data_IF_897119386387
#
_entry.id   IF_897119386387
#
_cell.length_a   1.000
_cell.length_b   1.000
_cell.length_c   1.000
_cell.angle_alpha   90.00
_cell.angle_beta   90.00
_cell.angle_gamma   90.00
#
_symmetry.space_group_name_H-M   'P 1'
#
loop_
_entity.id
_entity.type
_entity.pdbx_description
1 polymer ?
#
# COMPACT_ATOMS: atom_id res chain seq x y z
N UNK A 1 -19.82 29.41 17.79
CA UNK A 1 -20.30 29.44 16.52
C UNK A 1 -18.79 29.79 15.47
N UNK A 2 -18.50 28.37 14.86
CA UNK A 2 -17.46 28.53 14.01
C UNK A 2 -18.19 29.21 12.33
N UNK A 3 -17.62 30.34 11.88
CA UNK A 3 -18.10 30.78 11.00
C UNK A 3 -17.79 30.01 9.84
N UNK A 4 -19.06 29.89 8.79
CA UNK A 4 -19.28 29.25 7.52
C UNK A 4 -18.24 29.21 6.86
N UNK A 5 -17.71 30.25 6.34
CA UNK A 5 -16.15 30.88 5.55
C UNK A 5 -15.30 29.87 6.04
N UNK A 6 -15.05 29.43 7.24
CA UNK A 6 -13.49 28.99 8.09
C UNK A 6 -14.01 27.60 7.37
N UNK A 7 -15.37 26.75 7.57
CA UNK A 7 -15.54 25.53 7.52
C UNK A 7 -15.75 24.92 6.31
N UNK A 8 -15.72 25.74 4.83
CA UNK A 8 -15.55 26.16 3.73
C UNK A 8 -14.56 26.08 3.30
N UNK A 9 -13.44 26.57 3.86
CA UNK A 9 -11.65 26.52 3.57
C UNK A 9 -11.33 25.37 3.90
N UNK A 10 -11.38 25.11 5.12
CA UNK A 10 -10.90 23.91 5.57
C UNK A 10 -11.13 22.91 5.12
N UNK A 11 -12.47 22.61 4.65
CA UNK A 11 -12.53 21.33 3.82
C UNK A 11 -12.04 21.47 2.29
N UNK A 12 -11.79 22.71 1.90
CA UNK A 12 -10.70 22.50 0.37
C UNK A 12 -9.72 22.37 0.66
N UNK A 13 -8.98 22.74 1.81
CA UNK A 13 -7.30 22.42 2.54
C UNK A 13 -7.41 20.89 2.28
N UNK A 14 -8.07 20.49 3.33
CA UNK A 14 -8.15 18.80 3.07
C UNK A 14 -8.22 18.47 1.75
N UNK A 15 -9.73 18.68 1.06
CA UNK A 15 -9.29 17.78 -0.28
C UNK A 15 -7.98 17.97 -1.35
N UNK A 16 -7.46 19.20 -1.05
CA UNK A 16 -6.07 19.28 -1.39
C UNK A 16 -4.94 18.61 -1.38
N UNK A 17 -4.62 18.65 0.21
CA UNK A 17 -4.12 18.09 0.63
C UNK A 17 -4.13 16.08 0.19
N UNK A 18 -5.52 15.57 0.30
CA UNK A 18 -5.58 14.26 -0.31
C UNK A 18 -5.11 14.31 -1.59
N UNK A 19 -5.66 14.90 -2.34
CA UNK A 19 -5.30 15.02 -3.77
C UNK A 19 -3.89 15.07 -4.63
N UNK A 20 -2.68 15.97 -3.24
CA UNK A 20 -1.49 16.03 -3.67
C UNK A 20 -0.69 14.86 -2.92
N UNK A 21 -1.47 14.13 -2.07
CA UNK A 21 -0.97 12.62 -1.41
C UNK A 21 -1.25 11.55 -2.33
N UNK A 22 -2.22 11.87 -3.09
CA UNK A 22 -3.00 10.49 -3.95
C UNK A 22 -2.10 10.64 -5.83
N UNK A 23 -1.64 11.74 -6.05
CA UNK A 23 -0.81 12.50 -7.17
C UNK A 23 0.43 11.75 -6.75
N UNK A 24 1.15 12.30 -5.39
CA UNK A 24 2.23 11.72 -5.58
C UNK A 24 2.29 10.12 -5.34
N UNK A 25 1.67 9.49 -4.89
CA UNK A 25 1.31 7.78 -4.73
C UNK A 25 1.62 7.50 -5.99
N UNK A 26 0.85 8.19 -7.01
CA UNK A 26 0.36 7.84 -8.57
C UNK A 26 1.37 8.25 -9.68
N UNK A 27 2.28 9.03 -9.28
CA UNK A 27 3.52 9.50 -9.78
C UNK A 27 4.62 8.53 -9.30
N UNK A 28 4.89 8.07 -8.10
CA UNK A 28 5.87 7.13 -7.51
C UNK A 28 5.32 5.61 -7.86
N UNK A 29 4.11 4.74 -8.15
CA UNK A 29 3.37 4.17 -8.45
C UNK A 29 3.90 3.54 -10.30
N UNK A 30 3.44 4.62 -10.80
CA UNK A 30 3.90 5.19 -12.53
C UNK A 30 5.42 5.04 -12.73
N UNK A 31 6.42 5.16 -12.37
CA UNK A 31 7.92 5.01 -11.90
C UNK A 31 8.25 3.68 -11.84
N UNK A 32 7.83 2.80 -10.88
CA UNK A 32 7.93 1.52 -9.98
C UNK A 32 7.03 0.94 -11.00
N UNK A 33 5.95 0.77 -11.72
CA UNK A 33 5.87 0.03 -12.59
C UNK A 33 6.60 0.14 -13.99
N UNK A 34 7.08 1.45 -14.43
CA UNK A 34 7.82 1.38 -15.38
C UNK A 34 9.37 0.24 -15.20
N UNK A 35 10.10 1.04 -14.23
CA UNK A 35 11.13 -0.18 -13.87
C UNK A 35 10.79 -0.96 -13.68
N UNK A 36 10.00 -1.68 -13.19
CA UNK A 36 9.81 -3.40 -12.87
C UNK A 36 8.85 -3.89 -13.91
N UNK A 37 8.91 -3.35 -15.07
CA UNK A 37 8.13 -3.60 -16.11
C UNK A 37 9.65 -4.08 -17.04
N UNK A 38 10.60 -3.11 -16.88
CA UNK A 38 11.71 -3.37 -18.00
C UNK A 38 12.67 -4.33 -17.26
N UNK A 39 12.87 -3.80 -15.92
CA UNK A 39 13.70 -5.67 -15.05
C UNK A 39 12.89 -6.79 -16.11
N UNK A 40 11.06 -6.83 -15.64
CA UNK A 40 10.71 -8.16 -15.79
C UNK A 40 10.94 -8.61 -17.69
N UNK A 41 11.14 -7.26 -18.49
CA UNK A 41 11.23 -8.29 -20.04
C UNK A 41 12.70 -8.37 -20.29
N UNK A 42 13.66 -7.65 -19.36
CA UNK A 42 15.02 -8.08 -19.51
C UNK A 42 15.16 -9.52 -19.02
N UNK A 43 14.77 -10.44 -17.58
CA UNK A 43 14.52 -11.54 -17.09
C UNK A 43 13.56 -12.15 -17.52
N UNK A 44 12.56 -12.02 -18.22
CA UNK A 44 11.46 -13.34 -19.09
C UNK A 44 12.72 -13.54 -20.19
N UNK A 45 13.03 -13.41 -20.92
CA UNK A 45 13.77 -13.96 -21.88
C UNK A 45 14.89 -15.20 -21.49
N UNK A 46 14.72 -15.31 -19.91
CA UNK A 46 15.48 -16.22 -19.22
C UNK A 46 14.27 -17.31 -18.58
N UNK A 47 12.85 -16.93 -18.44
CA UNK A 47 12.48 -17.59 -17.70
C UNK A 47 11.91 -18.68 -18.58
N UNK A 48 11.93 -19.16 -19.95
CA UNK A 48 12.05 -20.43 -20.33
C UNK A 48 12.99 -21.16 -20.13
N UNK A 49 13.98 -20.82 -19.07
CA UNK A 49 14.99 -22.29 -18.59
C UNK A 49 14.92 -21.74 -16.58
N UNK A 50 13.66 -21.33 -16.12
CA UNK A 50 14.09 -21.17 -14.66
C UNK A 50 12.36 -21.33 -14.15
N UNK A 51 11.98 -22.27 -13.17
CA UNK A 51 11.24 -22.97 -13.03
C UNK A 51 9.74 -21.50 -12.29
N UNK A 52 8.46 -21.87 -12.93
CA UNK A 52 7.46 -21.01 -12.65
C UNK A 52 7.15 -20.32 -11.29
N UNK A 53 7.34 -20.99 -10.76
CA UNK A 53 7.02 -21.08 -8.83
C UNK A 53 8.45 -19.60 -8.33
N UNK A 54 9.18 -19.24 -8.54
CA UNK A 54 9.76 -18.17 -8.13
C UNK A 54 9.42 -16.92 -9.22
N UNK A 55 8.85 -15.98 -7.20
CA UNK A 55 8.33 -14.75 -7.10
C UNK A 55 9.66 -13.84 -7.06
N UNK A 56 10.05 -13.53 -8.59
CA UNK A 56 11.08 -12.49 -8.80
C UNK A 56 10.88 -11.12 -8.14
N UNK A 57 11.95 -10.75 -7.77
CA UNK A 57 11.80 -9.17 -7.18
C UNK A 57 11.19 -8.03 -7.59
N UNK A 58 11.23 -8.39 -9.66
CA UNK A 58 10.56 -7.41 -10.22
C UNK A 58 9.48 -7.86 -10.30
N UNK A 59 8.71 -9.12 -10.38
CA UNK A 59 7.04 -9.09 -10.35
C UNK A 59 6.55 -8.28 -9.33
N UNK A 60 7.30 -8.23 -8.03
CA UNK A 60 7.02 -8.54 -7.35
C UNK A 60 7.01 -6.39 -6.98
N UNK A 61 7.73 -6.01 -7.29
CA UNK A 61 7.52 -4.44 -7.70
C UNK A 61 6.39 -3.65 -8.36
N UNK A 62 5.79 -4.46 -9.55
CA UNK A 62 5.08 -4.43 -10.73
C UNK A 62 3.54 -4.54 -9.77
N UNK A 63 3.51 -5.46 -8.85
CA UNK A 63 2.03 -5.70 -7.82
C UNK A 63 2.21 -4.56 -7.27
N UNK A 64 3.00 -4.47 -6.79
CA UNK A 64 3.04 -3.57 -5.41
C UNK A 64 2.82 -2.10 -6.30
N UNK A 65 2.97 -1.92 -7.59
CA UNK A 65 3.12 -0.59 -8.23
C UNK A 65 1.22 -0.71 -8.67
N UNK A 66 0.58 -1.66 -8.82
CA UNK A 66 -0.63 -1.77 -9.19
C UNK A 66 -1.45 -1.41 -7.93
N UNK A 67 -1.28 -2.22 -7.18
CA UNK A 67 -1.54 -1.95 -5.75
C UNK A 67 -1.60 0.29 -5.40
N UNK A 68 -0.42 0.35 -5.32
CA UNK A 68 -0.36 1.45 -5.09
C UNK A 68 -1.09 3.00 -5.74
N UNK A 69 -0.90 2.42 -7.54
CA UNK A 69 -2.69 2.91 -8.37
C UNK A 69 -3.83 3.16 -8.01
N UNK A 70 -4.02 1.85 -7.67
CA UNK A 70 -5.69 1.37 -7.16
C UNK A 70 -5.56 2.25 -5.74
N UNK A 71 -5.04 2.89 -4.57
CA UNK A 71 -4.63 3.61 -3.77
C UNK A 71 -4.72 4.82 -4.30
N UNK A 72 -4.10 5.34 -5.10
CA UNK A 72 -3.74 6.32 -5.92
C UNK A 72 -5.55 7.32 -6.00
N UNK A 73 -5.71 6.20 -6.98
CA UNK A 73 -7.21 6.04 -7.48
C UNK A 73 -8.47 6.56 -6.89
N UNK A 74 -8.82 5.73 -6.03
CA UNK A 74 -9.44 5.63 -4.76
C UNK A 74 -9.56 6.68 -4.07
N UNK A 75 -8.40 7.71 -3.62
CA UNK A 75 -7.94 8.71 -2.93
C UNK A 75 -8.47 9.83 -4.03
N UNK A 76 -8.03 10.22 -5.16
CA UNK A 76 -8.37 11.07 -5.82
C UNK A 76 -9.58 11.23 -6.47
N UNK A 77 -10.36 10.18 -6.66
CA UNK A 77 -12.24 10.16 -6.80
C UNK A 77 -12.51 10.08 -5.76
N UNK A 78 -12.39 10.16 -4.25
CA UNK A 78 -12.64 9.86 -3.67
C UNK A 78 -13.19 11.15 -2.98
N UNK A 79 -11.28 12.19 -2.95
CA UNK A 79 -11.81 13.73 -3.61
C UNK A 79 -12.51 14.28 -4.09
N UNK A 80 -12.73 13.96 -5.32
CA UNK A 80 -13.63 14.78 -6.44
C UNK A 80 -14.73 14.09 -6.26
N UNK A 81 -15.02 13.44 -5.86
CA UNK A 81 -16.55 12.88 -5.97
C UNK A 81 -17.27 13.47 -4.74
N UNK A 82 -16.56 13.62 -3.58
CA UNK A 82 -16.92 14.00 -2.73
C UNK A 82 -17.99 12.66 -1.65
N UNK A 83 -17.39 11.40 -1.84
CA UNK A 83 -17.91 10.34 -2.00
C UNK A 83 -17.48 9.72 -0.28
N UNK A 84 -18.47 9.82 0.52
CA UNK A 84 -17.64 9.11 1.71
C UNK A 84 -17.80 7.78 1.68
N UNK A 85 -18.51 6.82 0.66
CA UNK A 85 -17.86 5.20 0.72
C UNK A 85 -16.56 5.37 -0.03
N UNK A 86 -16.05 5.98 -1.08
CA UNK A 86 -14.37 5.92 -1.66
C UNK A 86 -13.44 6.60 -1.30
N UNK A 87 -13.77 7.21 0.08
CA UNK A 87 -12.62 8.02 0.88
C UNK A 87 -12.81 7.44 2.12
N UNK A 88 -13.95 6.58 2.93
CA UNK A 88 -12.97 5.44 3.70
C UNK A 88 -12.88 4.14 3.64
N UNK A 89 -12.92 3.77 1.64
CA UNK A 89 -12.27 2.82 1.69
C UNK A 89 -10.68 3.00 0.96
N UNK A 90 -10.31 4.24 1.01
CA UNK A 90 -9.24 5.06 1.21
C UNK A 90 -8.18 4.88 2.01
N UNK A 91 -9.00 5.34 3.19
CA UNK A 91 -8.54 5.07 4.59
C UNK A 91 -8.02 4.00 4.89
N UNK A 92 -8.97 2.94 4.76
CA UNK A 92 -8.99 1.18 5.20
C UNK A 92 -7.63 1.08 4.29
N UNK A 93 -7.34 0.88 2.70
CA UNK A 93 -6.14 0.66 2.45
C UNK A 93 -5.37 0.89 2.80
N UNK A 94 -5.06 2.71 3.02
CA UNK A 94 -3.84 2.92 3.88
C UNK A 94 -3.71 2.19 5.34
N UNK A 95 -4.83 2.22 5.97
CA UNK A 95 -4.31 1.38 7.35
C UNK A 95 -4.03 0.41 7.04
N UNK A 96 -4.55 -0.52 5.91
CA UNK A 96 -3.62 -2.11 5.63
C UNK A 96 -2.69 -2.07 5.38
N UNK A 97 -2.12 -1.11 4.30
CA UNK A 97 -0.77 -1.18 4.28
C UNK A 97 0.13 -0.41 5.61
N UNK A 98 -0.19 -0.16 6.03
CA UNK A 98 0.18 1.20 7.28
C UNK A 98 0.48 -0.35 8.25
N UNK A 99 -0.45 -1.53 8.32
CA UNK A 99 -0.25 -2.79 9.55
C UNK A 99 0.77 -3.73 8.30
N UNK A 100 0.34 -3.64 7.28
CA UNK A 100 1.62 -4.21 6.70
C UNK A 100 3.16 -3.57 6.80
N UNK A 101 3.24 -2.89 6.90
CA UNK A 101 4.86 -1.92 6.83
C UNK A 101 5.00 -2.39 8.07
N UNK A 102 4.39 -2.01 9.31
CA UNK A 102 4.63 -1.96 10.94
C UNK A 102 5.14 -4.04 11.36
N UNK A 103 4.49 -4.72 10.20
CA UNK A 103 4.61 -6.50 10.36
C UNK A 103 5.95 -6.64 9.52
N UNK A 104 6.44 -6.23 8.50
CA UNK A 104 7.36 -6.33 7.67
C UNK A 104 8.75 -5.88 8.24
N UNK A 105 8.30 -4.52 9.23
CA UNK A 105 9.98 -3.92 9.92
C UNK A 105 10.05 -4.93 11.20
N UNK A 106 9.06 -5.39 11.54
CA UNK A 106 9.10 -6.18 13.26
C UNK A 106 9.44 -7.47 12.57
N UNK A 107 9.47 -8.17 11.45
CA UNK A 107 10.08 -9.16 11.12
C UNK A 107 11.55 -9.37 10.64
N UNK A 108 11.67 -7.94 9.30
CA UNK A 108 12.73 -7.20 8.82
C UNK A 108 13.65 -7.56 10.26
N UNK A 109 13.15 -7.03 11.28
CA UNK A 109 14.20 -6.76 12.61
C UNK A 109 14.10 -8.32 13.35
N UNK A 110 13.61 -9.28 13.57
CA UNK A 110 13.81 -10.12 14.20
C UNK A 110 14.42 -11.35 13.16
N UNK A 111 14.37 -11.23 11.97
CA UNK A 111 15.15 -12.15 11.35
C UNK A 111 16.60 -11.80 10.52
N UNK A 112 16.84 -10.67 11.14
CA UNK A 112 18.13 -9.75 10.36
C UNK A 112 19.29 -10.80 10.63
N UNK A 113 19.72 -11.67 11.92
CA UNK A 113 20.48 -12.51 12.19
C UNK A 113 20.25 -13.86 10.96
N UNK A 114 19.09 -14.21 10.90
CA UNK A 114 19.26 -15.18 10.11
C UNK A 114 19.55 -14.80 8.32
N UNK A 115 19.06 -13.81 8.24
CA UNK A 115 19.27 -13.03 6.90
C UNK A 115 20.70 -13.44 6.72
N UNK A 116 21.36 -12.67 7.74
CA UNK A 116 23.03 -12.86 7.33
C UNK A 116 23.52 -14.35 7.28
N UNK A 117 22.84 -15.10 8.35
CA UNK A 117 23.63 -16.53 7.62
C UNK A 117 22.87 -17.52 6.68
N UNK A 118 21.46 -16.83 5.90
CA UNK A 118 21.30 -17.10 4.19
C UNK A 118 22.09 -16.72 3.63
N UNK A 119 22.57 -15.22 3.62
CA UNK A 119 23.26 -14.97 2.58
C UNK A 119 24.74 -15.24 2.63
N UNK A 120 25.43 -15.60 3.88
CA UNK A 120 26.59 -16.68 3.68
C UNK A 120 26.36 -17.78 2.89
N UNK A 121 25.08 -18.85 3.60
CA UNK A 121 25.23 -19.91 2.79
C UNK A 121 24.93 -19.42 1.42
N UNK A 122 24.19 -19.08 0.64
CA UNK A 122 23.66 -18.27 -0.84
C UNK A 122 25.38 -18.23 -1.45
N UNK A 123 25.70 -17.50 -0.88
CA UNK A 123 27.08 -17.27 -1.38
C UNK A 123 28.08 -18.20 -1.60
N UNK A 124 27.81 -19.27 -0.55
CA UNK A 124 29.10 -20.52 -0.52
C UNK A 124 28.42 -20.92 -1.31
N UNK A 125 27.22 -21.17 -1.85
CA UNK A 125 26.67 -22.52 -2.73
C UNK A 125 26.58 -21.76 -4.30
N UNK A 126 26.94 -20.48 -4.42
CA UNK A 126 26.93 -20.08 -5.84
C UNK A 126 27.90 -20.11 -6.46
N UNK A 127 29.17 -19.37 -5.81
CA UNK A 127 30.34 -19.49 -5.80
C UNK A 127 30.98 -21.25 -6.17
N UNK A 128 30.15 -22.39 -5.43
CA UNK A 128 30.22 -23.41 -5.94
C UNK A 128 30.10 -23.76 -7.60
N UNK A 129 28.75 -23.29 -7.30
CA UNK A 129 28.01 -23.55 -8.40
C UNK A 129 28.39 -22.47 -9.94
N UNK A 130 29.72 -21.58 -9.95
CA UNK A 130 29.77 -20.78 -11.24
C UNK A 130 29.97 -21.07 -12.05
N UNK A 131 30.95 -22.46 -12.30
CA UNK A 131 31.16 -22.80 -13.91
C UNK A 131 29.98 -23.83 -14.37
N UNK A 132 28.73 -23.99 -13.19
CA UNK A 132 27.82 -24.72 -13.58
C UNK A 132 26.60 -24.25 -14.06
N UNK A 133 26.56 -22.94 -13.86
CA UNK A 133 25.78 -21.83 -14.44
C UNK A 133 26.02 -20.75 -14.98
N UNK A 134 25.71 -20.55 -15.72
CA UNK A 134 25.99 -19.33 -16.79
C UNK A 134 25.24 -18.10 -15.99
N UNK A 135 24.65 -17.97 -15.69
CA UNK A 135 23.39 -16.84 -14.73
C UNK A 135 24.65 -16.81 -13.22
N UNK A 136 24.53 -17.59 -12.56
CA UNK A 136 25.56 -17.32 -11.45
C UNK A 136 26.80 -17.12 -11.67
N UNK A 137 27.70 -17.54 -12.70
CA UNK A 137 28.88 -16.93 -13.32
C UNK A 137 28.87 -15.50 -13.46
N UNK A 138 27.78 -15.07 -14.07
CA UNK A 138 27.37 -13.45 -14.52
C UNK A 138 27.27 -12.61 -13.05
N UNK A 139 26.39 -13.07 -12.29
CA UNK A 139 26.10 -12.34 -11.58
C UNK A 139 27.46 -12.66 -10.23
N UNK A 140 28.20 -13.44 -10.07
CA UNK A 140 29.51 -13.49 -9.23
C UNK A 140 30.26 -12.72 -10.12
N UNK A 141 30.41 -12.41 -11.19
CA UNK A 141 30.95 -11.54 -12.26
C UNK A 141 30.87 -9.92 -11.99
N UNK A 142 29.56 -9.60 -12.26
CA UNK A 142 28.72 -8.65 -11.86
C UNK A 142 29.45 -8.10 -10.28
N UNK A 143 29.09 -9.26 -9.13
CA UNK A 143 29.01 -8.29 -7.89
C UNK A 143 30.77 -8.07 -7.67
N UNK A 144 31.87 -9.15 -8.27
CA UNK A 144 33.12 -8.60 -8.25
C UNK A 144 33.42 -7.19 -8.48
N UNK A 145 33.10 -7.11 -9.75
CA UNK A 145 33.45 -6.11 -10.77
C UNK A 145 32.67 -4.44 -10.13
N UNK A 146 31.61 -4.73 -9.76
CA UNK A 146 30.77 -3.62 -8.88
C UNK A 146 30.89 -3.33 -7.46
N UNK A 147 31.47 -4.07 -6.92
CA UNK A 147 31.79 -4.02 -5.18
C UNK A 147 33.49 -4.32 -5.08
N UNK A 148 34.61 -4.23 -6.38
CA UNK A 148 35.62 -4.33 -6.29
C UNK A 148 36.56 -4.92 -5.18
N UNK A 149 35.75 -6.32 -5.16
CA UNK A 149 35.68 -7.25 -3.97
C UNK A 149 36.38 -9.14 -4.83
N UNK A 150 37.24 -9.70 -4.41
CA UNK A 150 37.09 -11.20 -4.77
C UNK A 150 37.00 -12.16 -3.88
N UNK A 151 36.63 -13.32 -3.98
CA UNK A 151 36.13 -14.59 -3.22
C UNK A 151 35.29 -14.01 -2.46
N UNK A 152 34.72 -14.43 -1.42
CA UNK A 152 33.69 -14.65 -0.57
C UNK A 152 34.04 -13.77 0.73
N UNK A 153 35.29 -14.10 1.34
CA UNK A 153 35.75 -13.51 2.81
C UNK A 153 37.21 -13.07 2.00
N UNK A 154 37.74 -13.54 1.16
CA UNK A 154 39.17 -13.01 0.22
C UNK A 154 39.22 -13.90 -0.86
N UNK A 155 40.40 -13.11 -1.35
CA UNK A 155 40.93 -13.77 -2.63
C UNK A 155 41.12 -15.48 -2.44
N UNK A 156 41.96 -15.50 -1.50
CA UNK A 156 42.37 -17.24 -1.36
C UNK A 156 40.80 -18.23 -1.53
N UNK A 157 40.16 -17.84 -0.92
CA UNK A 157 39.02 -18.34 -1.48
C UNK A 157 38.28 -18.86 -2.90
N UNK A 158 38.64 -18.57 -3.38
CA UNK A 158 38.79 -19.01 -4.88
C UNK A 158 40.07 -20.20 -4.96
N UNK A 159 41.14 -20.72 -4.05
CA UNK A 159 42.08 -21.54 -3.87
C UNK A 159 41.43 -23.23 -3.54
N UNK A 160 40.30 -22.37 -2.70
CA UNK A 160 39.93 -23.57 -2.07
C UNK A 160 38.68 -23.83 -2.97
N UNK A 161 38.05 -23.55 -3.54
CA UNK A 161 37.03 -23.78 -4.78
C UNK A 161 37.60 -24.55 -6.02
N UNK A 162 38.88 -24.23 -6.33
CA UNK A 162 39.81 -24.82 -7.34
C UNK A 162 40.09 -26.17 -6.84
N UNK A 163 40.96 -26.18 -5.62
CA UNK A 163 40.89 -27.38 -5.46
C UNK A 163 39.53 -28.35 -5.17
N UNK A 164 38.55 -27.94 -4.56
CA UNK A 164 37.56 -28.75 -4.43
C UNK A 164 37.03 -29.50 -5.87
N UNK A 165 37.46 -28.69 -6.99
CA UNK A 165 36.68 -28.79 -8.28
C UNK A 165 37.65 -29.63 -9.24
N UNK A 166 38.87 -30.05 -8.46
CA UNK A 166 39.80 -30.61 -9.29
C UNK A 166 40.75 -29.82 -10.28
N UNK A 167 41.20 -28.60 -9.83
CA UNK A 167 42.11 -27.57 -10.89
C UNK A 167 40.71 -27.36 -12.76
N UNK A 168 39.86 -27.45 -12.63
CA UNK A 168 38.84 -27.55 -13.93
C UNK A 168 38.01 -26.09 -13.95
N UNK A 169 38.24 -24.99 -12.58
CA UNK A 169 37.71 -23.60 -12.56
C UNK A 169 39.05 -23.21 -12.27
N UNK A 170 38.79 -21.49 -12.95
CA UNK A 170 40.37 -20.82 -12.75
C UNK A 170 39.37 -19.50 -12.13
N UNK A 171 40.11 -18.57 -11.47
CA UNK A 171 39.63 -17.20 -10.70
C UNK A 171 39.31 -16.46 -11.87
N UNK A 172 37.84 -15.89 -11.99
CA UNK A 172 37.74 -14.89 -12.68
C UNK A 172 38.51 -13.65 -13.26
N UNK A 173 38.10 -13.38 -14.59
CA UNK A 173 38.69 -11.21 -14.78
C UNK A 173 38.05 -10.41 -13.98
N UNK A 174 37.11 -11.02 -13.69
CA UNK A 174 35.70 -9.97 -12.25
C UNK A 174 36.71 -9.71 -11.33
N UNK A 175 37.11 -10.62 -10.59
CA UNK A 175 38.14 -10.52 -9.55
C UNK A 175 39.77 -10.04 -9.51
N UNK A 176 39.89 -9.43 -10.89
CA UNK A 176 40.94 -8.57 -10.91
C UNK A 176 40.71 -7.19 -11.20
N UNK A 177 42.06 -6.46 -10.35
CA UNK A 177 41.79 -5.17 -10.03
C UNK A 177 43.20 -4.21 -11.44
N UNK A 178 43.77 -4.89 -11.45
CA UNK A 178 45.04 -4.87 -12.80
C UNK A 178 45.32 -6.09 -13.89
N UNK A 179 44.81 -5.64 -14.94
CA UNK A 179 44.83 -6.28 -15.92
C UNK A 179 46.17 -6.04 -16.66
N UNK A 180 47.01 -6.56 -17.26
CA UNK A 180 48.50 -6.26 -18.44
C UNK A 180 48.03 -7.49 -19.43
N UNK A 181 48.56 -7.12 -20.71
CA UNK A 181 47.98 -7.53 -21.78
C UNK A 181 50.07 -8.54 -21.82
N UNK A 182 49.93 -9.73 -21.81
CA UNK A 182 51.28 -10.34 -21.71
C UNK A 182 51.35 -9.66 -23.20
N UNK A 183 52.96 -9.77 -23.63
CA UNK A 183 53.22 -8.81 -25.16
C UNK A 183 53.89 -10.28 -25.85
N UNK A 184 53.99 -11.47 -25.38
CA UNK A 184 54.46 -12.50 -25.54
C UNK A 184 53.03 -13.88 -26.15
N UNK A 185 52.21 -13.49 -25.27
CA UNK A 185 51.32 -14.20 -25.54
C UNK A 185 49.90 -14.00 -25.81
N UNK A 186 49.74 -12.43 -26.20
CA UNK A 186 48.95 -11.42 -26.30
C UNK A 186 47.72 -11.65 -25.29
N UNK A 187 47.61 -12.44 -24.10
CA UNK A 187 46.96 -12.95 -23.49
C UNK A 187 46.51 -11.82 -22.36
N UNK A 188 45.14 -11.34 -21.73
CA UNK A 188 45.08 -10.58 -20.59
C UNK A 188 45.84 -11.76 -19.12
N UNK A 189 46.20 -11.21 -18.51
CA UNK A 189 46.99 -11.67 -17.09
C UNK A 189 46.71 -10.46 -15.75
N UNK A 190 46.01 -11.17 -15.12
CA UNK A 190 46.12 -10.35 -13.76
C UNK A 190 47.30 -9.97 -12.75
N UNK A 191 47.58 -9.15 -12.71
CA UNK A 191 48.53 -8.80 -12.18
C UNK A 191 48.01 -8.57 -10.27
N UNK A 192 47.22 -8.16 -10.10
CA UNK A 192 46.94 -7.87 -8.61
C UNK A 192 45.39 -8.34 -9.04
N UNK A 193 44.86 -8.91 -7.79
CA UNK A 193 43.56 -9.60 -7.06
C UNK A 193 42.65 -8.19 -6.25
N UNK A 194 41.50 -8.43 -6.27
CA UNK A 194 40.63 -7.39 -4.79
C UNK A 194 41.31 -7.59 -3.96
N UNK A 195 41.78 -7.08 -3.25
CA UNK A 195 41.84 -7.71 -2.05
C UNK A 195 41.06 -7.79 -0.68
N UNK A 196 39.74 -7.44 -0.80
CA UNK A 196 38.79 -7.50 -0.02
C UNK A 196 37.45 -8.24 -0.62
N UNK A 197 37.07 -9.22 0.46
CA UNK A 197 36.16 -10.16 -0.02
C UNK A 197 34.51 -9.43 -0.18
N UNK A 198 33.49 -10.27 -1.20
CA UNK A 198 32.64 -9.80 -1.49
C UNK A 198 31.65 -10.34 -0.18
N UNK A 199 31.38 -11.09 0.14
CA UNK A 199 30.72 -10.59 1.78
C UNK A 199 31.10 -9.31 2.78
N UNK A 200 31.91 -8.75 3.09
CA UNK A 200 32.13 -8.01 4.23
C UNK A 200 32.03 -6.53 3.42
N UNK A 201 32.20 -6.71 2.00
CA UNK A 201 31.83 -5.48 1.59
C UNK A 201 30.50 -5.05 0.97
N UNK A 202 29.68 -6.43 0.33
CA UNK A 202 28.44 -6.88 0.77
C UNK A 202 27.36 -5.90 2.50
N UNK A 203 28.03 -6.39 3.46
CA UNK A 203 27.89 -6.37 4.26
C UNK A 203 27.68 -4.87 4.63
N UNK A 204 28.89 -3.60 4.65
CA UNK A 204 28.89 -2.80 4.78
C UNK A 204 27.77 -1.96 3.96
N UNK A 205 27.73 -2.17 2.46
CA UNK A 205 26.66 -1.83 1.94
C UNK A 205 25.50 -1.88 2.07
N UNK A 206 24.92 -3.23 3.19
CA UNK A 206 23.73 -3.52 3.36
C UNK A 206 23.62 -2.46 4.66
N UNK A 207 24.21 -2.42 5.60
CA UNK A 207 24.31 -1.33 6.90
C UNK A 207 24.05 -0.44 6.55
N UNK A 208 25.12 0.39 5.59
CA UNK A 208 24.93 2.02 4.78
C UNK A 208 23.58 2.36 4.73
N UNK A 209 23.07 1.15 3.49
CA UNK A 209 21.67 1.32 2.67
C UNK A 209 20.39 1.11 3.50
N UNK A 210 20.91 0.09 4.60
CA UNK A 210 19.42 0.33 5.51
C UNK A 210 19.08 1.17 6.42
N UNK A 211 20.11 1.97 6.87
CA UNK A 211 19.80 3.41 7.36
C UNK A 211 18.71 4.16 6.26
N UNK A 212 19.62 4.36 5.15
CA UNK A 212 18.14 4.83 4.13
C UNK A 212 17.14 4.19 4.04
N UNK A 213 16.92 3.15 3.88
CA UNK A 213 15.43 2.15 3.80
C UNK A 213 14.65 2.79 5.06
N UNK A 214 15.46 2.53 6.34
CA UNK A 214 14.69 2.80 7.16
C UNK A 214 13.77 4.45 7.78
N UNK A 215 14.77 5.39 7.06
CA UNK A 215 14.47 6.80 6.91
C UNK A 215 12.89 6.93 5.98
N UNK A 216 13.45 6.32 5.04
CA UNK A 216 12.20 5.89 3.35
C UNK A 216 10.99 5.37 4.17
N UNK A 217 10.69 4.06 5.04
CA UNK A 217 9.75 3.72 5.52
C UNK A 217 9.36 4.70 6.69
N UNK A 218 9.85 5.03 7.75
CA UNK A 218 9.56 5.87 8.59
C UNK A 218 8.91 7.03 7.68
N UNK A 219 9.06 7.86 6.55
CA UNK A 219 8.95 8.96 5.79
C UNK A 219 7.54 8.32 5.13
N UNK A 220 7.23 7.08 4.83
CA UNK A 220 6.27 6.56 3.95
C UNK A 220 4.78 6.38 5.25
N UNK A 221 5.53 5.51 6.37
CA UNK A 221 4.71 5.73 7.41
C UNK A 221 3.85 6.66 7.88
N UNK A 222 4.95 7.70 7.90
CA UNK A 222 4.06 9.26 8.42
C UNK A 222 3.11 9.61 7.57
N UNK A 223 3.31 9.95 6.27
CA UNK A 223 2.50 9.76 5.25
C UNK A 223 1.27 9.40 4.92
N UNK A 224 1.23 8.22 5.59
CA UNK A 224 -0.02 7.26 5.31
C UNK A 224 -1.04 7.69 6.42
N UNK A 225 -0.21 7.80 7.78
CA UNK A 225 -1.23 8.33 8.97
C UNK A 225 -1.52 9.54 8.93
N UNK A 226 -1.05 10.70 8.33
CA UNK A 226 -1.33 11.88 7.94
C UNK A 226 -2.27 11.69 6.90
N UNK A 227 -2.47 10.54 5.92
CA UNK A 227 -3.43 10.13 4.85
C UNK A 227 -4.82 9.53 5.66
N UNK A 228 -4.70 9.10 6.33
CA UNK A 228 -5.50 7.94 7.45
C UNK A 228 -6.62 9.43 8.00
N UNK A 229 -5.42 10.02 8.81
CA UNK A 229 -6.47 11.32 9.65
C UNK A 229 -7.22 11.80 8.38
N UNK A 230 -6.40 12.58 7.31
CA UNK A 230 -7.12 13.28 6.62
C UNK A 230 -8.40 13.08 6.05
N UNK A 231 -8.31 11.66 5.88
CA UNK A 231 -9.50 10.89 5.35
C UNK A 231 -10.66 11.05 5.92
N UNK A 232 -10.29 10.40 7.58
CA UNK A 232 -11.43 10.10 8.46
C UNK A 232 -11.79 11.77 8.45
N UNK A 233 -11.06 13.32 8.48
CA UNK A 233 -11.54 14.31 8.22
C UNK A 233 -12.61 14.71 7.76
N UNK A 234 -12.04 14.26 6.14
CA UNK A 234 -12.80 14.68 4.98
C UNK A 234 -14.51 14.24 4.89
N UNK A 235 -14.56 12.84 5.54
CA UNK A 235 -15.19 11.54 5.57
C UNK A 235 -16.14 12.23 6.59
N UNK A 236 -15.85 12.50 7.89
CA UNK A 236 -16.71 13.20 8.91
C UNK A 236 -17.34 14.64 8.13
N UNK A 237 -16.51 15.19 7.27
CA UNK A 237 -17.15 16.37 7.08
C UNK A 237 -18.06 16.32 5.72
N UNK A 238 -18.38 15.70 4.98
CA UNK A 238 -19.00 14.94 4.48
C UNK A 238 -19.90 14.55 4.56
N UNK A 239 -19.92 13.51 5.82
CA UNK A 239 -21.43 13.23 6.40
C UNK A 239 -22.32 14.29 7.13
N UNK A 240 -21.45 15.24 7.64
CA UNK A 240 -22.16 16.34 8.87
C UNK A 240 -22.25 17.11 7.58
N UNK A 241 -21.42 17.63 6.24
CA UNK A 241 -23.09 18.59 5.26
C UNK A 241 -23.74 17.63 4.48
N UNK A 242 -23.94 16.43 4.54
CA UNK A 242 -25.03 15.70 3.86
C UNK A 242 -26.15 16.01 5.25
N UNK A 243 -25.90 15.76 6.12
CA UNK A 243 -26.96 16.12 7.12
C UNK A 243 -27.43 16.94 7.61
N UNK A 244 -26.62 18.16 7.18
CA UNK A 244 -27.23 19.60 7.41
C UNK A 244 -28.07 19.45 6.29
N UNK A 245 -27.78 19.62 5.22
CA UNK A 245 -28.57 19.34 3.59
C UNK A 245 -29.38 18.77 3.89
N UNK A 246 -29.99 17.65 4.25
CA UNK A 246 -31.18 17.04 4.50
C UNK A 246 -31.76 17.93 5.87
N UNK A 247 -31.24 18.54 6.69
CA UNK A 247 -32.24 18.81 7.47
C UNK A 247 -32.63 20.28 7.32
N UNK A 248 -32.16 21.36 5.97
CA UNK A 248 -32.52 22.88 5.27
C UNK A 248 -33.43 21.92 4.61
N UNK A 249 -33.29 20.79 3.89
CA UNK A 249 -34.30 20.29 3.11
C UNK A 249 -35.89 20.10 3.48
N UNK A 250 -35.90 19.60 4.79
CA UNK A 250 -37.08 19.57 5.79
C UNK A 250 -37.47 20.99 5.96
N UNK A 251 -36.02 21.74 6.87
CA UNK A 251 -36.80 23.11 6.78
C UNK A 251 -37.66 23.71 5.82
N UNK A 252 -37.35 23.88 4.25
CA UNK A 252 -37.40 24.41 3.61
C UNK A 252 -38.88 24.01 2.82
N UNK A 253 -39.20 22.79 3.10
CA UNK A 253 -40.30 21.78 2.72
C UNK A 253 -41.41 22.17 4.16
N UNK A 254 -41.18 22.84 5.07
CA UNK A 254 -42.14 23.29 5.69
C UNK A 254 -42.54 24.75 5.82
N UNK A 255 -41.65 25.62 5.36
CA UNK A 255 -41.86 26.99 5.07
C UNK A 255 -42.43 27.16 3.70
N UNK A 256 -42.41 26.10 2.86
CA UNK A 256 -43.35 26.12 1.52
C UNK A 256 -44.72 25.34 1.83
N UNK A 257 -44.72 25.39 3.13
CA UNK A 257 -46.32 24.72 3.61
C UNK A 257 -46.63 23.26 2.78
N UNK A 258 -45.54 22.29 2.12
CA UNK A 258 -45.49 21.16 1.29
C UNK A 258 -46.09 20.52 2.18
N UNK A 259 -45.37 20.16 3.37
CA UNK A 259 -45.82 19.46 4.40
C UNK A 259 -47.12 19.70 4.63
N UNK A 260 -48.01 19.24 3.81
CA UNK A 260 -49.30 18.61 4.20
C UNK A 260 -49.42 17.78 5.72
N UNK A 261 -49.68 18.19 6.82
CA UNK A 261 -49.78 16.72 7.55
C UNK A 261 -50.75 15.96 7.23
N UNK A 262 -50.51 14.56 7.10
CA UNK A 262 -51.06 13.44 6.81
C UNK A 262 -52.71 13.70 7.19
N UNK A 263 -52.35 14.35 8.41
CA UNK A 263 -53.63 14.22 10.04
C UNK A 263 -54.34 15.09 9.47
N UNK A 264 -54.22 16.28 8.29
CA UNK A 264 -55.48 17.38 8.14
C UNK A 264 -56.15 16.48 6.94
N UNK A 265 -55.55 15.65 6.21
CA UNK A 265 -56.35 14.91 4.89
C UNK A 265 -57.40 14.20 5.06
N UNK A 266 -57.07 13.55 6.57
CA UNK A 266 -58.07 12.04 7.08
C UNK A 266 -58.88 13.27 7.93
N UNK A 267 -58.72 14.31 8.14
CA UNK A 267 -59.37 15.14 9.25
C UNK A 267 -60.37 15.62 8.38
N UNK A 268 -60.26 16.04 6.90
CA UNK A 268 -61.04 16.68 6.10
C UNK A 268 -62.79 15.63 5.38
N UNK A 269 -61.46 14.67 5.21
CA UNK A 269 -62.68 13.19 4.88
C UNK A 269 -63.28 13.14 6.16
N UNK A 270 -62.95 12.71 6.76
CA UNK A 270 -64.04 12.27 7.89
C UNK A 270 -65.04 13.29 8.66
N UNK A 271 -64.98 14.56 7.95
CA UNK A 271 -65.61 15.25 8.70
C UNK A 271 -66.93 15.96 7.36
N UNK A 272 -66.31 15.40 6.20
CA UNK A 272 -67.25 15.59 5.15
C UNK A 272 -67.84 14.32 5.27
N UNK A 273 -67.38 13.28 5.86
CA UNK A 273 -68.55 12.01 5.83
C UNK A 273 -69.73 11.94 6.67
N UNK A 274 -69.39 12.88 7.92
CA UNK A 274 -70.78 12.73 9.02
C UNK A 274 -72.15 13.98 8.80
N UNK A 275 -72.24 14.01 7.54
CA UNK A 275 -73.13 15.28 7.65
C UNK A 275 -74.23 14.32 7.18
N UNK A 276 -74.85 13.49 6.54
CA UNK A 276 -75.85 12.29 6.30
C UNK A 276 -76.29 11.30 7.08
N UNK A 277 -77.40 11.27 8.07
CA UNK A 277 -77.61 9.67 8.79
C UNK A 277 -78.87 10.52 9.45
N UNK A 278 -80.18 9.39 8.46
CA UNK A 278 -81.34 9.53 9.37
C UNK A 278 -82.15 8.15 9.03
N UNK A 279 -81.39 7.18 9.98
CA UNK A 279 -82.54 6.40 10.89
C UNK A 279 -82.84 5.31 10.20
N UNK A 280 -83.35 4.23 11.29
CA UNK A 280 -82.66 2.92 11.93
C UNK A 280 -83.16 1.52 11.34
N UNK A 281 -82.96 0.05 11.52
CA UNK A 281 -83.19 -0.26 12.89
C UNK A 281 -81.85 -1.90 12.91
N UNK A 282 -82.59 -2.59 13.94
CA UNK A 282 -81.34 -3.08 14.25
C UNK A 282 -80.98 -4.67 13.92
N UNK A 283 -80.46 -5.22 14.71
CA UNK A 283 -80.12 -6.28 14.99
C UNK A 283 -78.31 -7.09 15.37
N UNK A 284 -78.20 -7.18 16.89
CA UNK A 284 -77.44 -8.51 17.58
C UNK A 284 -75.83 -8.60 17.50
N UNK A 285 -75.30 -8.91 18.37
CA UNK A 285 -74.87 -10.19 19.05
C UNK A 285 -72.59 -9.72 19.20
N UNK A 286 -72.35 -9.02 20.08
CA UNK A 286 -71.52 -10.04 21.42
C UNK A 286 -69.66 -10.08 20.82
N UNK A 287 -69.05 -9.42 21.99
CA UNK A 287 -68.03 -9.91 22.51
C UNK A 287 -66.18 -10.13 22.05
N UNK A 288 -65.69 -9.34 22.74
CA UNK A 288 -64.46 -9.68 23.27
C UNK A 288 -62.93 -9.48 22.72
N UNK A 289 -62.25 -8.49 23.47
CA UNK A 289 -61.92 -8.75 24.92
C UNK A 289 -60.39 -8.24 24.31
N UNK A 290 -59.23 -7.32 24.90
CA UNK A 290 -58.21 -6.95 25.18
C UNK A 290 -57.18 -7.16 24.60
N UNK A 291 -56.39 -6.28 24.38
CA UNK A 291 -55.05 -5.65 25.51
C UNK A 291 -53.77 -5.15 24.61
N UNK A 292 -53.23 -4.19 25.51
CA UNK A 292 -52.71 -2.88 25.34
C UNK A 292 -51.09 -3.34 24.58
N UNK A 293 -50.27 -2.92 24.34
CA UNK A 293 -48.38 -2.60 24.33
C UNK A 293 -48.33 -1.15 24.91
N UNK A 294 -47.35 -1.03 25.47
CA UNK A 294 -46.73 0.08 26.10
C UNK A 294 -45.19 0.79 25.29
N UNK A 295 -45.37 2.37 25.33
CA UNK A 295 -44.36 2.63 24.83
C UNK A 295 -42.79 2.92 25.64
N UNK A 296 -41.79 3.18 25.27
CA UNK A 296 -40.56 3.98 26.13
C UNK A 296 -39.63 4.91 24.83
N UNK A 297 -39.87 6.02 25.10
CA UNK A 297 -38.63 7.03 24.61
C UNK A 297 -37.38 7.45 25.07
N UNK A 298 -36.44 7.38 24.68
CA UNK A 298 -35.03 8.40 25.07
C UNK A 298 -35.03 10.04 24.63
N UNK A 299 -34.75 10.79 25.90
CA UNK A 299 -34.41 11.79 25.94
C UNK A 299 -33.23 12.67 25.23
N UNK A 300 -32.88 13.81 24.89
CA UNK A 300 -32.16 14.97 25.04
C UNK A 300 -31.62 16.35 25.87
N UNK A 301 -30.93 16.43 26.16
CA UNK A 301 -30.35 17.23 27.07
C UNK A 301 -30.17 18.64 26.35
N UNK A 302 -30.67 19.96 26.82
CA UNK A 302 -30.38 21.73 26.78
C UNK A 302 -29.65 21.98 27.81
N UNK A 303 -28.48 23.05 26.89
CA UNK A 303 -28.06 23.85 27.63
C UNK A 303 -28.85 24.66 29.10
N UNK A 304 -27.36 24.54 30.15
CA UNK A 304 -27.24 25.73 30.57
C UNK A 304 -25.46 26.13 30.97
#
# INVERSE_FOLDING_TARGET
MTNPNNLNTGMRCIKFIIFTISFMFGLTAFLLLAVGSTISTIFDDFSIFVDDHFFTPANLMVFIAICLLLVAATGCIGAAKESTMLVNIFALLLFIVFAMELTAAILAYMMHGQVEMMLIRTMDESFRMYDENEYIANGIDFMQQNLECCGIDSPDDWAKIIEAKGNQTSVPESCCHIMFVDQETGRNECEEFHQFGCLPRLNYIIEKSAMLIATGALTIAIVQFLGVVCAFMLAKTIRRTKSIREARRWQLQQSLGVLTNPFSFDKQMEANASGRQYDPDPEYTQMGNNNNTNTYLPNSPSVM
#
